data_IF_424203604571
#
_entry.id   IF_424203604571
#
_cell.length_a   1.000
_cell.length_b   1.000
_cell.length_c   1.000
_cell.angle_alpha   90.00
_cell.angle_beta   90.00
_cell.angle_gamma   90.00
#
_symmetry.space_group_name_H-M   'P 1'
#
loop_
_entity.id
_entity.type
_entity.pdbx_description
1 polymer ?
#
# COMPACT_ATOMS: atom_id res chain seq x y z
N UNK A 1 -34.94 -9.35 23.44
CA UNK A 1 -33.99 -8.69 22.41
C UNK A 1 -33.22 -9.66 21.66
N UNK A 2 -33.66 -9.90 20.16
CA UNK A 2 -33.65 -11.09 19.71
C UNK A 2 -32.29 -10.31 18.67
N UNK A 3 -31.43 -10.57 18.93
CA UNK A 3 -30.40 -10.46 17.81
C UNK A 3 -30.67 -11.31 16.42
N UNK A 4 -31.18 -10.68 15.49
CA UNK A 4 -31.50 -11.55 13.70
C UNK A 4 -29.81 -11.21 13.78
N UNK A 5 -29.05 -12.46 13.74
CA UNK A 5 -27.75 -12.17 12.83
C UNK A 5 -28.28 -12.49 11.63
N UNK A 6 -28.27 -11.23 10.57
CA UNK A 6 -27.97 -11.26 9.48
C UNK A 6 -26.68 -11.61 9.17
N UNK A 7 -26.44 -12.95 9.29
CA UNK A 7 -24.85 -13.77 8.64
C UNK A 7 -25.75 -13.76 6.77
N UNK A 8 -24.93 -12.46 6.46
CA UNK A 8 -24.83 -12.92 4.71
C UNK A 8 -24.60 -13.72 4.13
N UNK A 9 -25.48 -14.68 3.67
CA UNK A 9 -25.19 -15.56 2.98
C UNK A 9 -24.92 -15.57 1.94
N UNK A 10 -23.81 -14.47 1.59
CA UNK A 10 -22.89 -14.80 0.11
C UNK A 10 -21.98 -15.59 -0.27
N UNK A 11 -22.40 -16.72 -1.04
CA UNK A 11 -21.90 -17.87 -1.70
C UNK A 11 -20.72 -18.53 -0.91
N UNK A 12 -21.01 -19.41 -0.97
CA UNK A 12 -20.23 -20.75 -0.08
C UNK A 12 -19.14 -21.49 -0.67
N UNK A 13 -18.24 -20.82 -0.48
CA UNK A 13 -17.01 -21.63 -1.51
C UNK A 13 -16.53 -22.56 -1.65
N UNK A 14 -16.85 -23.60 -0.67
CA UNK A 14 -16.55 -24.94 -0.68
C UNK A 14 -17.92 -25.58 -0.96
N UNK A 15 -19.22 -25.37 -1.03
CA UNK A 15 -20.07 -25.99 -1.59
C UNK A 15 -20.25 -26.01 -2.91
N UNK A 16 -20.66 -24.55 -3.37
CA UNK A 16 -20.91 -23.96 -4.61
C UNK A 16 -19.56 -24.12 -5.39
N UNK A 17 -20.31 -24.23 -6.82
CA UNK A 17 -19.57 -24.51 -7.84
C UNK A 17 -18.45 -23.66 -8.37
N UNK A 18 -17.61 -23.78 -8.56
CA UNK A 18 -16.49 -22.76 -8.93
C UNK A 18 -17.45 -21.52 -10.26
N UNK A 19 -17.33 -20.84 -10.03
CA UNK A 19 -18.02 -20.02 -11.20
C UNK A 19 -17.26 -19.76 -12.44
N UNK A 20 -18.03 -19.92 -13.51
CA UNK A 20 -17.78 -20.07 -14.54
C UNK A 20 -17.13 -18.60 -15.02
N UNK A 21 -15.99 -18.17 -15.55
CA UNK A 21 -15.32 -16.78 -16.16
C UNK A 21 -16.64 -16.41 -16.92
N UNK A 22 -17.65 -17.33 -17.34
CA UNK A 22 -18.85 -16.36 -18.30
C UNK A 22 -19.25 -15.76 -17.12
N UNK A 23 -20.04 -16.31 -16.24
CA UNK A 23 -20.71 -15.67 -15.59
C UNK A 23 -20.33 -14.67 -14.80
N UNK A 24 -19.02 -14.81 -14.65
CA UNK A 24 -18.41 -13.86 -13.53
C UNK A 24 -18.20 -12.48 -14.23
N UNK A 25 -18.04 -12.72 -15.51
CA UNK A 25 -18.31 -11.30 -16.71
C UNK A 25 -19.65 -10.71 -17.03
N UNK A 26 -20.69 -11.59 -16.65
CA UNK A 26 -22.01 -11.20 -16.67
C UNK A 26 -22.45 -10.52 -15.42
N UNK A 27 -22.41 -11.38 -14.33
CA UNK A 27 -22.45 -10.26 -12.89
C UNK A 27 -21.90 -9.24 -12.92
N UNK A 28 -20.05 -9.37 -13.58
CA UNK A 28 -20.02 -7.63 -13.54
C UNK A 28 -20.62 -6.46 -14.29
N UNK A 29 -20.72 -7.31 -15.67
CA UNK A 29 -21.59 -6.22 -16.36
C UNK A 29 -22.98 -5.88 -15.63
N UNK A 30 -23.51 -6.38 -14.77
CA UNK A 30 -24.55 -6.36 -14.11
C UNK A 30 -24.36 -5.20 -12.88
N UNK A 31 -23.53 -5.49 -12.40
CA UNK A 31 -22.85 -4.40 -11.74
C UNK A 31 -22.18 -3.09 -12.36
N UNK A 32 -22.03 -3.47 -13.23
CA UNK A 32 -21.12 -1.83 -14.18
C UNK A 32 -22.89 -1.13 -14.42
N UNK A 33 -23.95 -1.75 -14.99
CA UNK A 33 -24.84 -1.22 -14.87
C UNK A 33 -25.75 -0.59 -14.10
N UNK A 34 -26.04 -1.42 -12.74
CA UNK A 34 -26.39 -0.76 -11.30
C UNK A 34 -25.58 0.17 -10.93
N UNK A 35 -24.08 0.42 -11.16
CA UNK A 35 -23.79 1.24 -11.06
C UNK A 35 -23.46 2.54 -11.86
N UNK A 36 -23.98 2.02 -13.13
CA UNK A 36 -24.03 3.68 -14.19
C UNK A 36 -26.09 3.83 -13.59
N UNK A 37 -26.57 3.07 -12.73
CA UNK A 37 -27.93 3.50 -12.34
C UNK A 37 -28.08 4.15 -11.37
N UNK A 38 -27.52 3.54 -10.75
CA UNK A 38 -27.22 4.53 -9.34
C UNK A 38 -26.40 6.03 -9.49
N UNK A 39 -25.37 6.22 -10.66
CA UNK A 39 -25.19 7.59 -10.91
C UNK A 39 -25.98 8.74 -11.41
N UNK A 40 -26.69 7.51 -12.43
CA UNK A 40 -27.86 8.42 -13.10
C UNK A 40 -28.96 8.95 -12.07
N UNK A 41 -29.56 7.97 -11.08
CA UNK A 41 -30.46 8.42 -10.31
C UNK A 41 -30.03 9.76 -9.33
N UNK A 42 -28.70 9.49 -8.89
CA UNK A 42 -28.00 10.45 -8.09
C UNK A 42 -28.03 11.81 -8.71
N UNK A 43 -27.27 11.65 -9.82
CA UNK A 43 -27.62 13.10 -11.33
C UNK A 43 -29.21 13.64 -10.90
N UNK A 44 -30.25 12.77 -11.51
CA UNK A 44 -31.26 13.13 -11.72
C UNK A 44 -32.07 13.71 -10.48
N UNK A 45 -31.72 13.40 -9.21
CA UNK A 45 -31.77 13.49 -7.76
C UNK A 45 -31.30 15.20 -7.57
N UNK A 46 -29.85 15.52 -7.95
CA UNK A 46 -29.48 16.65 -7.96
C UNK A 46 -29.99 17.48 -8.70
N UNK A 47 -30.39 17.25 -10.05
CA UNK A 47 -31.14 18.41 -10.89
C UNK A 47 -32.51 18.63 -10.43
N UNK A 48 -33.32 18.13 -9.89
CA UNK A 48 -34.85 17.97 -9.26
C UNK A 48 -35.19 18.74 -8.43
N UNK A 49 -33.79 18.40 -7.07
CA UNK A 49 -33.55 19.18 -6.11
C UNK A 49 -33.57 21.13 -6.38
N UNK A 50 -32.90 21.24 -7.38
CA UNK A 50 -32.82 22.76 -7.83
C UNK A 50 -33.78 23.60 -8.79
N UNK A 51 -35.01 22.53 -8.72
CA UNK A 51 -36.12 23.36 -9.04
C UNK A 51 -37.36 23.99 -8.26
N UNK A 52 -36.93 23.59 -6.91
CA UNK A 52 -37.75 23.96 -5.54
C UNK A 52 -36.93 24.94 -4.36
N UNK A 53 -35.40 25.89 -4.89
CA UNK A 53 -35.49 26.51 -3.98
C UNK A 53 -34.72 28.11 -4.26
N UNK A 54 -35.74 29.02 -4.64
CA UNK A 54 -35.64 30.66 -3.90
C UNK A 54 -35.44 30.54 -2.89
N UNK A 55 -34.22 30.45 -2.14
CA UNK A 55 -33.90 31.37 -1.04
C UNK A 55 -32.34 31.30 -0.83
N UNK A 56 -31.66 32.97 -1.24
CA UNK A 56 -30.22 32.88 -0.89
C UNK A 56 -29.86 32.63 0.90
N UNK A 57 -28.65 32.18 0.68
CA UNK A 57 -27.87 32.25 1.77
C UNK A 57 -27.36 30.96 2.49
N UNK A 58 -27.03 30.23 2.34
CA UNK A 58 -26.57 28.97 2.87
C UNK A 58 -25.69 27.57 1.94
N UNK A 59 -25.32 28.23 0.94
CA UNK A 59 -24.41 27.48 -0.40
C UNK A 59 -22.95 27.64 -0.19
N UNK A 60 -22.96 28.34 0.55
CA UNK A 60 -21.04 28.16 1.07
C UNK A 60 -19.85 27.59 1.82
N UNK A 61 -21.01 26.70 2.61
CA UNK A 61 -20.03 25.99 3.44
C UNK A 61 -20.18 24.72 3.07
N UNK A 62 -21.27 24.12 2.23
CA UNK A 62 -21.35 22.86 1.61
C UNK A 62 -20.82 22.72 0.60
N UNK A 63 -20.12 23.33 -0.09
CA UNK A 63 -19.16 23.32 -1.32
C UNK A 63 -18.24 23.15 -1.08
N UNK A 64 -17.85 23.90 0.04
CA UNK A 64 -16.14 22.99 0.51
C UNK A 64 -16.23 21.72 1.58
N UNK A 65 -17.29 21.27 1.99
CA UNK A 65 -17.34 20.21 2.54
C UNK A 65 -17.47 18.63 1.52
N UNK A 66 -18.23 19.26 -0.03
CA UNK A 66 -18.17 18.28 -1.20
C UNK A 66 -16.46 18.01 -1.73
N UNK A 67 -15.41 18.82 -1.59
CA UNK A 67 -14.53 18.62 -2.40
C UNK A 67 -13.65 17.96 -1.81
N UNK A 68 -14.05 17.31 -0.44
CA UNK A 68 -13.01 16.41 0.60
C UNK A 68 -13.96 14.86 0.45
N UNK A 69 -14.89 14.75 0.00
CA UNK A 69 -15.67 13.44 -0.50
C UNK A 69 -15.13 12.96 -1.90
N UNK A 70 -14.70 13.62 -2.53
CA UNK A 70 -14.65 13.39 -4.06
C UNK A 70 -13.28 12.71 -4.24
N UNK A 71 -12.10 12.71 -2.90
CA UNK A 71 -10.82 12.47 -3.11
C UNK A 71 -11.43 10.74 -2.13
N UNK A 72 -12.55 10.36 -1.76
CA UNK A 72 -12.39 9.30 -1.00
C UNK A 72 -12.90 8.00 -2.17
N UNK A 73 -13.25 8.18 -2.75
CA UNK A 73 -13.68 7.30 -4.05
C UNK A 73 -12.75 6.30 -4.44
N UNK A 74 -11.17 6.91 -4.78
CA UNK A 74 -10.03 6.31 -5.38
C UNK A 74 -9.82 5.26 -4.02
N UNK A 75 -9.66 5.48 -2.42
CA UNK A 75 -9.34 5.00 -1.61
C UNK A 75 -9.94 3.88 -1.17
N UNK A 76 -11.15 2.88 -2.02
CA UNK A 76 -11.52 1.98 -1.91
C UNK A 76 -11.26 0.70 -1.55
N UNK A 77 -9.61 0.95 -1.63
CA UNK A 77 -8.71 -0.29 -1.35
C UNK A 77 -7.72 -0.88 -0.29
N UNK A 78 -8.40 0.27 0.96
CA UNK A 78 -7.41 -0.17 2.08
C UNK A 78 -8.38 1.10 3.02
N UNK A 79 -8.42 -0.47 4.19
CA UNK A 79 -9.48 0.03 5.13
C UNK A 79 -8.76 0.94 6.31
N UNK A 80 -9.36 2.14 6.83
CA UNK A 80 -8.80 3.50 7.82
C UNK A 80 -7.98 3.38 8.63
N UNK A 81 -7.90 2.26 9.31
CA UNK A 81 -6.67 1.83 10.40
C UNK A 81 -5.33 1.04 9.99
N UNK A 82 -5.36 0.69 8.02
CA UNK A 82 -3.76 0.28 7.54
C UNK A 82 -3.01 1.68 7.97
N UNK A 83 -3.01 2.46 7.54
CA UNK A 83 -2.20 3.50 8.05
C UNK A 83 -2.10 3.63 9.27
N UNK A 84 -2.07 2.87 10.43
CA UNK A 84 -1.96 3.53 11.78
C UNK A 84 -1.27 2.30 12.41
N UNK A 85 -1.62 0.49 11.65
CA UNK A 85 -1.41 -0.22 11.67
C UNK A 85 0.13 -0.98 10.55
N UNK A 86 -0.20 -0.48 9.52
CA UNK A 86 1.27 -0.32 8.71
C UNK A 86 1.47 0.65 8.32
N UNK A 87 2.77 1.70 8.80
CA UNK A 87 3.19 2.89 8.19
C UNK A 87 3.52 2.71 6.99
N UNK A 88 3.00 2.90 5.77
CA UNK A 88 3.55 2.75 4.44
C UNK A 88 4.90 3.86 4.78
N UNK A 89 5.97 3.27 3.97
CA UNK A 89 7.28 3.89 3.63
C UNK A 89 7.51 5.05 3.32
N UNK A 90 6.19 5.58 2.66
CA UNK A 90 6.03 6.99 2.38
C UNK A 90 6.50 8.19 3.32
N UNK A 91 6.35 7.84 4.81
CA UNK A 91 6.78 9.08 6.06
C UNK A 91 6.56 8.99 6.76
N UNK A 92 7.99 7.81 7.40
CA UNK A 92 8.49 7.56 8.52
C UNK A 92 9.80 6.95 8.79
N UNK A 93 10.52 7.47 8.06
CA UNK A 93 12.24 7.43 8.25
C UNK A 93 12.32 8.83 9.25
N UNK A 94 12.94 8.79 10.32
CA UNK A 94 13.18 10.31 11.25
C UNK A 94 14.49 10.69 11.06
N UNK A 95 13.93 11.19 9.76
CA UNK A 95 15.07 12.24 8.84
C UNK A 95 14.50 13.70 9.68
N UNK A 96 15.79 14.50 10.06
CA UNK A 96 15.26 15.81 10.13
C UNK A 96 14.50 16.52 9.50
N UNK A 97 13.48 17.68 9.93
CA UNK A 97 13.19 18.40 8.85
C UNK A 97 13.59 19.15 7.61
N UNK A 98 15.12 19.12 8.28
CA UNK A 98 16.21 19.61 7.32
C UNK A 98 16.08 18.43 5.98
N UNK A 99 16.47 17.34 6.41
CA UNK A 99 16.80 16.18 5.75
C UNK A 99 15.75 15.86 4.30
N UNK A 100 14.53 15.89 5.39
CA UNK A 100 13.11 15.99 4.35
C UNK A 100 13.05 16.99 3.27
N UNK A 101 13.50 18.32 3.74
CA UNK A 101 13.19 19.19 2.77
C UNK A 101 14.28 19.29 1.76
N UNK A 102 15.59 18.75 1.93
CA UNK A 102 16.34 18.56 0.76
C UNK A 102 15.84 17.74 0.00
N UNK A 103 15.44 16.25 0.26
CA UNK A 103 14.70 15.29 -0.62
C UNK A 103 13.66 16.11 -1.06
N UNK A 104 12.82 16.99 -0.80
CA UNK A 104 11.67 17.44 -1.69
C UNK A 104 12.48 18.31 -2.53
N UNK A 105 13.54 19.45 -2.47
CA UNK A 105 14.13 19.91 -3.46
C UNK A 105 14.65 18.98 -4.36
N UNK A 106 15.29 18.00 -3.91
CA UNK A 106 15.88 17.08 -5.13
C UNK A 106 14.68 15.92 -5.63
N UNK A 107 14.05 15.85 -5.37
CA UNK A 107 12.79 15.38 -6.19
C UNK A 107 11.92 16.73 -7.27
N UNK A 108 11.34 17.84 -6.62
CA UNK A 108 10.98 18.89 -7.46
C UNK A 108 11.86 19.01 -8.54
N UNK A 109 13.67 19.10 -8.38
CA UNK A 109 14.36 19.24 -9.21
C UNK A 109 14.87 18.19 -10.41
N UNK A 110 14.11 16.60 -10.27
CA UNK A 110 13.99 16.01 -11.20
C UNK A 110 13.36 15.95 -12.37
N UNK A 111 11.87 16.81 -12.14
CA UNK A 111 10.66 16.56 -12.44
C UNK A 111 10.48 17.67 -13.93
N UNK A 112 11.54 18.41 -13.44
CA UNK A 112 11.37 20.06 -14.34
C UNK A 112 12.65 19.71 -15.74
N UNK A 113 13.30 19.24 -15.74
CA UNK A 113 14.40 19.37 -16.71
C UNK A 113 14.31 18.21 -17.38
N UNK A 114 13.57 18.43 -18.79
CA UNK A 114 13.68 17.48 -20.05
C UNK A 114 14.88 18.37 -21.09
N UNK A 115 15.95 18.79 -20.60
CA UNK A 115 17.05 19.99 -20.98
C UNK A 115 18.51 18.87 -20.96
N UNK A 116 18.21 17.47 -21.82
CA UNK A 116 19.09 16.26 -22.63
C UNK A 116 20.48 16.91 -22.45
N UNK A 117 20.83 18.01 -21.72
CA UNK A 117 22.92 18.40 -22.10
C UNK A 117 23.19 19.01 -20.92
N UNK A 118 22.58 19.03 -19.58
CA UNK A 118 23.06 19.64 -18.62
C UNK A 118 22.54 19.11 -17.64
N UNK A 119 22.83 18.01 -16.75
CA UNK A 119 21.85 17.04 -15.52
C UNK A 119 22.12 18.40 -14.84
N UNK A 120 21.03 18.23 -13.83
CA UNK A 120 21.23 19.16 -12.83
C UNK A 120 22.13 18.74 -11.34
N UNK A 121 23.08 19.70 -11.04
CA UNK A 121 23.79 19.06 -9.83
C UNK A 121 22.76 18.57 -9.17
N UNK A 122 23.12 17.40 -8.61
CA UNK A 122 22.75 16.56 -7.93
C UNK A 122 23.33 16.72 -6.42
N UNK A 123 22.86 17.53 -6.13
CA UNK A 123 23.41 18.27 -4.16
C UNK A 123 23.90 17.06 -3.50
N UNK A 124 23.66 16.04 -3.32
CA UNK A 124 23.98 15.10 -2.55
C UNK A 124 24.36 13.46 -2.83
N UNK A 125 24.23 13.14 -4.22
CA UNK A 125 24.81 11.89 -4.65
C UNK A 125 25.66 11.41 -4.33
N UNK A 126 26.88 11.98 -3.73
CA UNK A 126 28.29 11.31 -3.38
C UNK A 126 28.69 11.99 -1.84
N UNK A 127 28.23 12.68 -1.54
CA UNK A 127 28.70 13.48 -0.20
C UNK A 127 29.72 14.42 -0.47
N UNK A 128 30.37 15.10 0.37
CA UNK A 128 31.07 15.90 -0.20
C UNK A 128 32.13 15.55 -0.72
N UNK A 129 32.42 16.44 -2.04
CA UNK A 129 33.46 15.88 -2.99
C UNK A 129 34.65 16.32 -2.32
N UNK A 130 35.54 15.40 -2.39
CA UNK A 130 36.92 15.59 -1.99
C UNK A 130 38.04 15.69 -3.00
N UNK A 131 37.73 15.75 -4.18
CA UNK A 131 38.50 16.07 -5.59
C UNK A 131 39.28 17.41 -5.05
N UNK A 132 38.65 18.39 -4.42
CA UNK A 132 39.25 19.32 -4.34
C UNK A 132 40.59 19.55 -3.32
N UNK A 133 40.61 18.33 -3.00
CA UNK A 133 42.16 18.01 -1.82
C UNK A 133 42.88 17.30 -2.15
N UNK A 134 42.70 16.45 -3.56
CA UNK A 134 43.73 15.91 -4.60
C UNK A 134 44.60 16.51 -5.24
N UNK A 135 44.21 17.77 -5.16
CA UNK A 135 45.14 18.60 -6.34
C UNK A 135 45.52 19.60 -5.63
N UNK A 136 47.12 19.84 -5.68
CA UNK A 136 47.73 20.87 -4.67
C UNK A 136 47.91 22.27 -5.73
N UNK A 137 48.00 21.99 -7.25
CA UNK A 137 48.73 23.13 -7.98
C UNK A 137 46.79 23.94 -8.19
N UNK A 138 47.10 25.03 -8.15
CA UNK A 138 46.52 25.97 -8.32
C UNK A 138 46.12 26.27 -10.24
N UNK A 139 44.86 26.01 -10.55
CA UNK A 139 44.44 25.57 -11.84
C UNK A 139 44.19 26.96 -12.05
N UNK A 140 44.84 27.70 -12.15
CA UNK A 140 44.98 29.16 -12.88
C UNK A 140 46.60 29.67 -13.64
N UNK A 141 47.18 28.23 -13.71
CA UNK A 141 48.29 28.02 -14.50
C UNK A 141 47.83 28.06 -16.09
N UNK A 142 46.82 28.58 -16.55
CA UNK A 142 46.41 28.99 -18.10
C UNK A 142 47.64 29.68 -18.50
N UNK A 143 48.44 29.74 -18.65
CA UNK A 143 49.50 30.08 -20.24
C UNK A 143 50.85 30.67 -19.20
N UNK A 144 52.29 30.29 -19.60
CA UNK A 144 53.51 30.62 -20.21
C UNK A 144 54.35 29.44 -19.66
N UNK A 145 55.09 29.23 -21.24
CA UNK A 145 56.11 28.13 -21.00
C UNK A 145 57.40 28.71 -20.50
N UNK A 146 57.13 30.23 -20.05
CA UNK A 146 58.40 30.69 -19.90
C UNK A 146 58.65 30.97 -18.36
N UNK A 147 59.51 30.18 -17.22
CA UNK A 147 59.92 30.15 -15.96
C UNK A 147 58.99 29.47 -15.19
N UNK A 148 59.25 27.96 -14.41
CA UNK A 148 58.79 27.45 -13.72
C UNK A 148 58.45 27.84 -12.19
N UNK A 149 57.77 28.74 -11.92
CA UNK A 149 57.25 28.63 -10.30
C UNK A 149 56.24 27.93 -10.29
N UNK A 150 56.09 26.29 -9.92
CA UNK A 150 55.10 25.97 -9.33
C UNK A 150 54.28 27.10 -8.40
N UNK A 151 53.18 27.04 -8.56
CA UNK A 151 52.45 27.84 -7.66
C UNK A 151 51.37 26.95 -6.31
N UNK A 152 52.17 26.47 -5.66
CA UNK A 152 51.82 25.42 -5.13
C UNK A 152 50.69 26.00 -4.04
N UNK A 153 49.12 25.76 -3.87
CA UNK A 153 48.65 26.03 -3.19
C UNK A 153 48.60 25.67 -1.31
N UNK A 154 49.72 26.24 -0.95
CA UNK A 154 50.06 25.96 0.57
C UNK A 154 48.93 25.94 1.36
N UNK A 155 47.49 26.70 1.29
CA UNK A 155 46.72 26.38 2.32
C UNK A 155 45.91 24.84 1.77
N UNK A 156 45.61 24.67 0.59
CA UNK A 156 44.98 23.22 0.45
C UNK A 156 45.98 22.41 0.64
N UNK A 157 47.10 22.11 0.67
CA UNK A 157 48.50 21.60 1.35
C UNK A 157 48.17 21.33 2.78
N UNK A 158 48.33 22.37 3.52
CA UNK A 158 48.54 22.32 4.92
C UNK A 158 46.85 21.82 5.55
N UNK A 159 45.65 22.01 4.64
CA UNK A 159 44.26 21.85 5.19
C UNK A 159 44.57 20.28 4.82
N UNK A 160 45.02 19.69 4.05
CA UNK A 160 44.71 18.03 3.27
C UNK A 160 45.83 17.29 4.54
N UNK A 161 46.85 17.76 5.13
CA UNK A 161 47.83 17.66 6.08
C UNK A 161 46.97 17.68 7.53
N UNK A 162 46.27 18.59 7.72
CA UNK A 162 45.58 18.25 8.58
C UNK A 162 44.77 17.04 9.20
N UNK A 163 43.64 17.13 7.88
CA UNK A 163 42.74 16.30 7.65
C UNK A 163 43.78 14.80 7.51
N UNK A 164 44.82 14.67 7.18
CA UNK A 164 45.26 13.57 7.18
C UNK A 164 45.55 12.81 8.74
N UNK A 165 46.03 14.03 9.48
CA UNK A 165 46.42 13.91 10.68
C UNK A 165 44.93 13.82 11.63
N UNK A 166 44.23 14.40 12.03
CA UNK A 166 43.01 13.90 12.05
C UNK A 166 42.06 12.52 11.66
N UNK A 167 42.39 12.05 10.49
CA UNK A 167 41.86 10.76 9.88
C UNK A 167 42.83 10.08 10.64
N UNK A 168 44.26 9.82 10.83
CA UNK A 168 45.10 8.88 11.51
C UNK A 168 44.71 8.88 12.94
N UNK A 169 44.50 9.68 13.78
CA UNK A 169 43.65 10.35 14.77
C UNK A 169 42.43 9.05 15.08
N UNK A 170 41.47 9.24 14.36
CA UNK A 170 40.23 9.00 14.15
C UNK A 170 40.53 7.33 13.72
N UNK A 171 41.82 7.04 13.07
CA UNK A 171 41.90 5.81 12.74
C UNK A 171 42.43 4.87 13.86
N UNK A 172 43.44 5.44 14.85
CA UNK A 172 44.12 4.82 15.92
C UNK A 172 42.44 4.79 16.84
N UNK A 173 41.75 5.53 17.61
CA UNK A 173 40.77 5.93 18.24
C UNK A 173 39.71 4.40 17.45
N UNK A 174 39.70 4.50 15.84
CA UNK A 174 38.71 3.32 15.55
C UNK A 174 39.76 2.33 15.79
N UNK A 175 40.60 1.60 15.77
CA UNK A 175 41.41 0.61 15.95
C UNK A 175 41.89 0.18 17.67
N UNK A 176 41.60 1.21 18.43
CA UNK A 176 41.38 1.11 20.11
C UNK A 176 40.26 0.78 20.29
N UNK A 177 38.88 0.93 19.74
CA UNK A 177 37.56 0.40 20.02
C UNK A 177 36.74 -0.55 19.46
N UNK A 178 37.70 -0.61 18.26
CA UNK A 178 37.69 -1.95 17.27
C UNK A 178 36.64 -3.65 17.94
N UNK A 179 37.42 -3.91 18.93
CA UNK A 179 36.73 -4.69 19.55
C UNK A 179 35.46 -4.54 20.42
N UNK A 180 35.19 -3.54 20.97
CA UNK A 180 34.02 -3.00 21.51
C UNK A 180 32.89 -3.29 20.20
N UNK A 181 33.53 -2.22 19.09
CA UNK A 181 32.54 -2.11 18.08
C UNK A 181 32.14 -3.06 17.21
N UNK A 182 33.13 -4.18 17.13
CA UNK A 182 33.10 -5.78 17.13
C UNK A 182 31.85 -6.30 17.60
N UNK A 183 32.01 -6.44 19.04
CA UNK A 183 31.05 -6.85 19.99
C UNK A 183 29.51 -6.26 19.77
N UNK A 184 29.47 -4.81 19.77
CA UNK A 184 28.08 -4.18 19.52
C UNK A 184 27.51 -4.22 18.04
N UNK A 185 28.82 -4.72 16.97
CA UNK A 185 27.85 -5.12 15.51
C UNK A 185 27.75 -6.48 15.86
N UNK A 186 28.26 -7.37 16.57
CA UNK A 186 27.57 -8.95 17.01
C UNK A 186 26.21 -8.72 17.73
N UNK A 187 26.48 -7.92 18.45
CA UNK A 187 25.14 -7.82 19.55
C UNK A 187 23.88 -7.69 18.42
N UNK A 188 23.79 -6.29 17.42
CA UNK A 188 23.24 -5.72 17.03
C UNK A 188 22.55 -6.78 15.73
N UNK A 189 23.71 -7.66 15.05
CA UNK A 189 23.14 -8.38 14.39
C UNK A 189 22.65 -9.97 15.12
N UNK A 190 22.63 -10.19 16.36
CA UNK A 190 21.92 -10.60 17.06
C UNK A 190 20.14 -10.49 17.66
N UNK A 191 20.01 -9.24 17.59
CA UNK A 191 19.01 -8.64 17.78
C UNK A 191 18.11 -8.55 16.24
N UNK A 192 18.87 -8.51 15.52
CA UNK A 192 18.24 -8.29 13.94
C UNK A 192 17.64 -9.88 13.73
N UNK A 193 18.90 -11.05 13.94
CA UNK A 193 17.83 -12.08 13.89
C UNK A 193 17.08 -12.63 15.04
N UNK A 194 16.72 -11.95 15.92
CA UNK A 194 16.22 -12.42 16.95
C UNK A 194 14.37 -11.62 16.65
N UNK A 195 14.43 -10.25 15.80
CA UNK A 195 13.36 -9.84 15.21
C UNK A 195 12.74 -10.76 13.98
N UNK A 196 13.72 -11.45 13.50
CA UNK A 196 13.98 -11.81 12.43
C UNK A 196 12.27 -13.68 12.60
N UNK A 197 13.24 -13.99 13.61
CA UNK A 197 12.68 -15.08 14.43
C UNK A 197 11.37 -14.79 14.38
N UNK A 198 11.19 -13.71 15.39
CA UNK A 198 9.73 -13.31 16.02
C UNK A 198 8.80 -13.16 15.01
N UNK A 199 9.46 -12.67 13.83
CA UNK A 199 8.01 -12.48 12.67
C UNK A 199 8.13 -13.59 11.81
N UNK A 200 9.09 -14.74 11.62
CA UNK A 200 8.46 -15.67 10.97
C UNK A 200 7.94 -16.51 11.97
N UNK A 201 8.21 -16.49 13.54
CA UNK A 201 6.88 -17.35 14.25
C UNK A 201 5.36 -16.40 14.23
N UNK A 202 5.60 -15.44 14.24
CA UNK A 202 4.35 -14.76 13.77
C UNK A 202 3.85 -14.87 12.12
N UNK A 203 4.13 -15.04 11.27
CA UNK A 203 3.80 -15.43 10.54
C UNK A 203 3.27 -17.30 10.67
N UNK A 204 4.19 -17.60 11.23
CA UNK A 204 3.43 -19.20 11.29
C UNK A 204 2.36 -19.42 12.16
N UNK A 205 2.10 -18.12 12.85
CA UNK A 205 0.97 -18.34 14.04
C UNK A 205 -0.09 -18.01 12.90
N UNK A 206 0.00 -16.81 12.59
CA UNK A 206 -1.26 -16.68 11.26
C UNK A 206 -1.08 -17.56 10.47
N UNK A 207 -0.82 -18.25 10.22
CA UNK A 207 -0.61 -19.23 9.31
C UNK A 207 -1.40 -20.49 9.79
N UNK A 208 -1.26 -20.75 10.39
CA UNK A 208 -1.66 -21.48 11.79
C UNK A 208 -3.46 -21.09 11.89
N UNK A 209 -3.92 -19.84 12.64
CA UNK A 209 -5.06 -19.88 12.44
C UNK A 209 -5.80 -19.33 11.59
N UNK A 210 -5.54 -19.03 10.40
CA UNK A 210 -5.89 -19.06 8.77
C UNK A 210 -6.51 -20.65 8.27
N UNK A 211 -5.46 -21.43 8.86
CA UNK A 211 -5.82 -22.57 8.59
C UNK A 211 -6.84 -23.43 9.49
N UNK A 212 -7.20 -22.94 10.88
CA UNK A 212 -7.62 -23.08 11.59
C UNK A 212 -9.15 -22.67 11.49
N UNK A 213 -9.29 -21.48 10.53
CA UNK A 213 -10.51 -20.80 10.06
C UNK A 213 -11.55 -21.44 8.70
N UNK A 214 -10.09 -21.61 8.46
CA UNK A 214 -10.30 -22.80 6.92
C UNK A 214 -10.98 -23.66 7.32
N UNK A 215 -10.35 -24.65 7.88
CA UNK A 215 -10.90 -25.53 8.73
C UNK A 215 -12.32 -25.71 9.35
N UNK A 216 -12.07 -25.08 10.18
CA UNK A 216 -13.51 -24.11 10.85
C UNK A 216 -14.60 -24.24 9.74
N UNK A 217 -14.68 -23.18 8.65
CA UNK A 217 -15.29 -22.53 7.61
C UNK A 217 -15.63 -23.98 6.40
N UNK A 218 -14.71 -24.89 6.52
CA UNK A 218 -14.92 -25.94 5.76
C UNK A 218 -16.10 -27.12 5.95
N UNK A 219 -15.82 -27.34 7.35
CA UNK A 219 -16.65 -28.14 8.42
C UNK A 219 -18.08 -28.12 8.50
N UNK A 220 -18.67 -26.21 8.78
CA UNK A 220 -19.93 -26.02 8.88
C UNK A 220 -20.13 -26.09 7.41
N UNK A 221 -19.55 -25.41 6.35
CA UNK A 221 -20.26 -25.40 5.02
C UNK A 221 -20.20 -27.48 4.61
N UNK A 222 -19.13 -28.22 4.47
CA UNK A 222 -19.38 -29.27 4.29
C UNK A 222 -20.06 -30.59 5.16
N UNK A 223 -19.95 -30.14 6.22
CA UNK A 223 -20.45 -31.25 7.06
C UNK A 223 -21.79 -31.04 7.40
N UNK A 224 -21.94 -29.65 8.38
CA UNK A 224 -23.00 -29.42 8.47
C UNK A 224 -24.42 -28.62 7.49
N UNK A 225 -23.95 -27.98 6.50
CA UNK A 225 -24.88 -27.74 5.94
C UNK A 225 -25.14 -28.17 4.64
N UNK A 226 -24.15 -28.82 3.87
CA UNK A 226 -24.49 -29.57 2.58
C UNK A 226 -25.60 -30.55 3.04
N UNK A 227 -25.25 -31.69 4.24
CA UNK A 227 -26.60 -32.94 4.40
C UNK A 227 -27.60 -31.53 4.71
N UNK A 228 -27.81 -31.15 5.29
CA UNK A 228 -29.23 -30.27 5.45
C UNK A 228 -30.02 -29.45 4.12
N UNK A 229 -29.39 -28.86 3.44
CA UNK A 229 -29.26 -28.38 2.21
C UNK A 229 -29.83 -29.49 1.16
N UNK A 230 -29.08 -30.35 1.09
CA UNK A 230 -29.76 -31.36 -0.04
C UNK A 230 -30.54 -32.44 0.16
N UNK A 231 -31.13 -32.32 1.68
CA UNK A 231 -31.60 -32.90 2.82
C UNK A 231 -33.46 -32.43 2.10
N UNK A 232 -33.19 -30.92 2.49
CA UNK A 232 -34.70 -29.75 2.24
C UNK A 232 -34.53 -29.84 1.10
N UNK A 233 -33.70 -29.99 0.09
CA UNK A 233 -34.05 -30.01 -2.02
C UNK A 233 -34.99 -31.12 -2.30
N UNK A 234 -34.35 -32.24 -1.70
CA UNK A 234 -35.05 -33.74 -1.95
C UNK A 234 -36.64 -33.10 -1.18
N UNK A 235 -36.55 -32.96 -0.03
CA UNK A 235 -37.95 -32.94 0.27
C UNK A 235 -38.65 -31.78 -0.70
N UNK A 236 -38.55 -30.78 -0.86
CA UNK A 236 -39.20 -29.72 -1.86
C UNK A 236 -39.37 -30.47 -3.33
N UNK A 237 -38.78 -31.06 -3.54
CA UNK A 237 -38.69 -31.86 -4.74
C UNK A 237 -39.99 -33.04 -4.95
N UNK A 238 -39.81 -33.83 -3.57
CA UNK A 238 -41.02 -34.71 -3.57
C UNK A 238 -42.07 -34.17 -3.00
N UNK A 239 -41.58 -32.92 -2.63
CA UNK A 239 -43.57 -32.14 -2.58
C UNK A 239 -44.02 -31.60 -3.68
N UNK A 240 -43.13 -31.22 -3.98
CA UNK A 240 -43.56 -30.74 -5.52
C UNK A 240 -44.09 -31.65 -6.92
N UNK A 241 -43.34 -32.75 -6.81
CA UNK A 241 -43.56 -34.25 -7.10
C UNK A 241 -45.10 -34.59 -7.09
N UNK A 242 -45.51 -35.23 -5.57
CA UNK A 242 -46.08 -35.30 -5.07
C UNK A 242 -47.59 -34.24 -5.64
N UNK A 243 -47.24 -32.94 -5.20
CA UNK A 243 -48.60 -31.95 -5.61
C UNK A 243 -48.87 -32.13 -7.25
N UNK A 244 -47.85 -32.53 -7.99
CA UNK A 244 -47.59 -32.39 -9.38
C UNK A 244 -48.81 -33.80 -9.57
N UNK A 245 -48.49 -34.97 -8.72
CA UNK A 245 -48.59 -36.02 -9.43
C UNK A 245 -50.39 -36.50 -8.37
N UNK A 246 -51.09 -35.87 -7.28
CA UNK A 246 -52.24 -35.06 -7.16
C UNK A 246 -52.82 -34.79 -7.89
N UNK A 247 -52.08 -33.71 -8.46
CA UNK A 247 -52.67 -32.77 -9.64
C UNK A 247 -53.59 -33.81 -10.98
N UNK A 248 -52.47 -34.07 -11.24
CA UNK A 248 -52.42 -35.65 -12.58
C UNK A 248 -53.60 -36.30 -12.01
N UNK A 249 -53.37 -37.11 -10.90
CA UNK A 249 -54.77 -37.72 -10.50
C UNK A 249 -56.01 -37.27 -10.17
N UNK A 250 -55.85 -36.31 -9.97
CA UNK A 250 -57.12 -35.60 -9.64
C UNK A 250 -57.79 -35.03 -11.05
N UNK A 251 -57.15 -34.99 -12.43
CA UNK A 251 -57.28 -34.33 -13.51
C UNK A 251 -57.37 -36.18 -13.85
N UNK A 252 -57.16 -37.16 -13.85
CA UNK A 252 -57.10 -38.34 -14.25
C UNK A 252 -58.45 -38.89 -13.89
N UNK A 253 -59.56 -38.35 -12.94
CA UNK A 253 -60.47 -38.60 -11.92
C UNK A 253 -61.88 -37.78 -12.16
N UNK A 254 -61.38 -36.59 -12.98
CA UNK A 254 -62.05 -35.71 -13.42
C UNK A 254 -62.78 -36.19 -14.91
N UNK A 255 -62.02 -36.99 -15.66
CA UNK A 255 -62.32 -36.88 -17.23
C UNK A 255 -63.05 -38.20 -16.99
N UNK A 256 -62.88 -39.28 -16.07
CA UNK A 256 -63.91 -40.73 -16.29
C UNK A 256 -65.08 -40.30 -15.76
#
# INVERSE_FOLDING_TARGET
MVTINYEPLEHLPYIDENISPEERAHVEQLIEMELANQFNNNVTNMTNNHAHTNNNNLNRVSLQQQLSQQQQLHQQNMHPLVDQLLPLPASNVPSSLLAREVLRYEEESEEDDDDTNNPPPILMEGGIDLSRYTDFNSNNSVISPTEREVDINYNQMYTTLEYAHLQQRNLNVMLKNKQELSQLQSQHLQQLQEIDQDLQQRIGDKRQMIDDIEQTRKKRQVDDFKPVGDYLQQQWRDGIESCVEMSIEGAKLEMN
#
